data_IF_315636237869
#
_entry.id   IF_315636237869
#
_cell.length_a   1.000
_cell.length_b   1.000
_cell.length_c   1.000
_cell.angle_alpha   90.00
_cell.angle_beta   90.00
_cell.angle_gamma   90.00
#
_symmetry.space_group_name_H-M   'P 1'
#
loop_
_entity.id
_entity.type
_entity.pdbx_description
1 polymer ?
#
# COMPACT_ATOMS: atom_id res chain seq x y z
N UNK A 1 -11.40 11.10 8.02
CA UNK A 1 -10.59 12.20 6.97
C UNK A 1 -9.29 11.51 7.83
N UNK A 2 -8.91 11.12 8.62
CA UNK A 2 -7.28 10.74 9.17
C UNK A 2 -6.49 10.27 8.61
N UNK A 3 -7.35 9.19 7.57
CA UNK A 3 -6.93 8.83 6.37
C UNK A 3 -6.24 9.07 5.32
N UNK A 4 -6.66 9.79 5.04
CA UNK A 4 -5.99 11.11 3.89
C UNK A 4 -4.65 11.77 4.02
N UNK A 5 -4.22 12.35 4.84
CA UNK A 5 -2.73 12.22 4.94
C UNK A 5 -1.44 11.29 5.29
N UNK A 6 -2.17 9.88 5.20
CA UNK A 6 -1.26 8.74 5.06
C UNK A 6 -0.81 8.51 4.11
N UNK A 7 -1.82 8.56 2.75
CA UNK A 7 -2.64 8.87 1.83
C UNK A 7 -0.56 8.89 1.09
N UNK A 8 -0.27 10.18 0.60
CA UNK A 8 0.53 10.67 0.39
C UNK A 8 1.89 9.88 0.57
N UNK A 9 2.29 9.49 1.36
CA UNK A 9 3.68 8.95 2.61
C UNK A 9 3.60 7.31 1.75
N UNK A 10 2.54 6.61 1.69
CA UNK A 10 2.21 5.37 1.06
C UNK A 10 2.57 4.70 0.33
N UNK A 11 1.77 5.81 -0.83
CA UNK A 11 2.08 5.58 -2.72
C UNK A 11 3.74 5.56 -2.91
N UNK A 12 4.66 5.56 -2.35
CA UNK A 12 6.03 5.15 -3.23
C UNK A 12 5.75 3.24 -2.75
N UNK A 13 5.78 3.12 -1.53
CA UNK A 13 5.64 1.71 -0.96
C UNK A 13 5.29 0.52 -2.41
N UNK A 14 4.24 1.18 -3.41
CA UNK A 14 4.11 0.09 -4.28
C UNK A 14 5.25 0.72 -5.76
N UNK A 15 5.12 1.28 -5.64
CA UNK A 15 6.40 1.40 -6.58
C UNK A 15 7.70 1.15 -6.39
N UNK A 16 8.11 0.67 -4.94
CA UNK A 16 9.24 0.24 -4.96
C UNK A 16 9.38 -1.29 -5.01
N UNK A 17 8.54 -1.84 -5.51
CA UNK A 17 8.74 -3.34 -6.45
C UNK A 17 9.46 -2.97 -7.68
N UNK A 18 9.95 -2.08 -7.73
CA UNK A 18 10.76 -1.52 -8.84
C UNK A 18 12.51 -1.51 -8.66
N UNK A 19 12.82 -2.23 -8.13
CA UNK A 19 14.05 -2.09 -7.56
C UNK A 19 15.26 -3.26 -6.95
N UNK A 20 15.57 -3.98 -7.88
CA UNK A 20 16.82 -5.13 -7.56
C UNK A 20 17.31 -5.83 -8.39
N UNK A 21 18.80 -6.01 -7.99
CA UNK A 21 20.01 -7.48 -8.17
C UNK A 21 20.87 -6.67 -8.58
N UNK A 22 22.50 -7.11 -8.28
CA UNK A 22 23.13 -7.48 -8.53
C UNK A 22 24.53 -7.93 -7.85
N UNK A 23 25.51 -8.73 -8.25
CA UNK A 23 27.28 -9.38 -7.43
C UNK A 23 27.69 -7.94 -7.08
N UNK A 24 27.15 -8.04 -5.24
CA UNK A 24 28.39 -7.38 -4.54
C UNK A 24 27.65 -7.49 -2.91
N UNK A 25 28.04 -8.02 -2.15
CA UNK A 25 26.98 -7.92 -0.87
C UNK A 25 27.33 -6.32 -0.33
N UNK A 26 26.98 -5.53 -1.23
CA UNK A 26 27.27 -4.20 -0.10
C UNK A 26 26.13 -4.33 1.40
N UNK A 27 26.97 -3.51 1.92
CA UNK A 27 26.40 -3.54 3.54
C UNK A 27 25.35 -2.53 3.49
N UNK A 28 24.09 -3.57 3.71
CA UNK A 28 22.88 -2.86 3.68
C UNK A 28 22.89 -1.63 5.02
N UNK A 29 23.27 -1.94 5.35
CA UNK A 29 23.53 -0.43 6.81
C UNK A 29 24.12 0.60 6.14
N UNK A 30 25.01 0.64 5.52
CA UNK A 30 25.43 1.61 4.67
C UNK A 30 24.23 2.79 3.89
N UNK A 31 24.06 3.73 3.75
CA UNK A 31 23.73 4.35 2.53
C UNK A 31 23.41 4.27 1.29
N UNK A 32 22.77 3.96 0.47
CA UNK A 32 24.06 3.58 -1.24
C UNK A 32 24.09 2.53 -1.07
N UNK A 33 24.40 2.42 -2.29
CA UNK A 33 25.23 0.80 -2.98
C UNK A 33 26.43 1.29 -3.80
N UNK A 34 27.59 0.58 -3.89
CA UNK A 34 28.44 0.55 -4.42
C UNK A 34 28.35 0.47 -5.67
N UNK A 35 27.40 0.12 -6.68
CA UNK A 35 26.82 0.12 -7.48
C UNK A 35 25.72 0.12 -7.81
N UNK A 36 25.07 0.05 -9.54
CA UNK A 36 23.55 1.32 -9.34
C UNK A 36 22.74 -0.50 -9.13
N UNK A 37 23.15 -1.71 -9.27
CA UNK A 37 22.47 -3.25 -8.89
C UNK A 37 22.46 -3.90 -7.67
N UNK A 38 23.59 -2.93 -6.97
CA UNK A 38 23.65 -3.46 -5.53
C UNK A 38 23.14 -2.50 -5.00
N UNK A 39 22.70 -1.33 -4.87
CA UNK A 39 22.10 0.14 -4.37
C UNK A 39 20.43 -0.88 -4.41
N UNK A 40 20.06 -1.25 -5.59
CA UNK A 40 18.62 -2.01 -5.72
C UNK A 40 18.56 -2.93 -5.11
N UNK A 41 19.16 -4.21 -5.24
CA UNK A 41 19.31 -5.57 -4.34
C UNK A 41 19.01 -5.23 -3.24
N UNK A 42 19.99 -4.56 -2.59
CA UNK A 42 20.02 -4.36 -0.67
C UNK A 42 18.49 -3.87 -0.47
N UNK A 43 18.09 -2.44 -1.33
CA UNK A 43 16.64 -2.08 -0.94
C UNK A 43 15.27 -3.25 -0.99
N UNK A 44 15.60 -4.06 -1.47
CA UNK A 44 14.71 -5.36 -1.75
C UNK A 44 15.42 -6.09 -0.83
N UNK A 45 16.22 -7.10 -0.29
CA UNK A 45 16.43 -7.35 0.75
C UNK A 45 15.91 -7.01 2.24
N UNK A 46 15.81 -5.56 2.40
CA UNK A 46 15.33 -4.63 3.50
C UNK A 46 13.94 -4.98 2.91
N UNK A 47 13.16 -4.62 2.25
CA UNK A 47 11.85 -4.65 2.38
C UNK A 47 11.51 -5.84 2.48
N UNK A 48 12.10 -7.18 1.19
CA UNK A 48 12.00 -8.56 1.96
C UNK A 48 11.77 -8.82 3.49
N UNK A 49 12.89 -8.13 4.31
CA UNK A 49 13.25 -8.55 6.11
C UNK A 49 11.72 -7.60 6.47
N UNK A 50 11.43 -6.83 5.79
CA UNK A 50 10.90 -6.16 6.37
C UNK A 50 11.34 -4.51 7.47
N UNK A 51 12.80 -4.55 7.02
CA UNK A 51 13.44 -3.74 7.59
C UNK A 51 13.28 -2.34 6.89
N UNK A 52 12.02 -1.88 7.10
CA UNK A 52 11.54 0.01 7.11
C UNK A 52 12.62 1.13 6.93
N UNK A 53 13.00 0.58 8.28
CA UNK A 53 13.94 1.71 9.06
C UNK A 53 15.54 1.59 7.98
N UNK A 54 16.21 0.33 7.91
CA UNK A 54 17.47 0.17 7.12
C UNK A 54 17.01 0.57 5.95
N UNK A 55 15.62 0.13 5.22
CA UNK A 55 15.76 0.67 3.46
C UNK A 55 15.55 2.10 3.55
N UNK A 56 14.68 3.10 4.49
CA UNK A 56 14.91 4.43 4.34
C UNK A 56 16.02 4.96 4.12
N UNK A 57 16.92 4.61 5.37
CA UNK A 57 18.45 4.80 5.87
C UNK A 57 19.09 4.50 4.32
N UNK A 58 19.24 3.37 3.67
CA UNK A 58 19.74 3.13 2.32
C UNK A 58 19.59 3.82 1.17
N UNK A 59 17.79 4.02 1.41
CA UNK A 59 17.56 4.08 -0.46
C UNK A 59 17.68 6.28 -0.47
N UNK A 60 18.24 6.48 0.64
CA UNK A 60 17.98 8.26 0.34
C UNK A 60 19.99 8.45 0.78
N UNK A 61 20.59 10.01 0.31
CA UNK A 61 21.54 9.92 0.50
C UNK A 61 21.44 10.95 2.15
N UNK A 62 22.46 10.57 3.30
CA UNK A 62 22.70 11.23 4.36
C UNK A 62 21.63 12.66 4.65
N UNK A 63 21.77 13.66 4.00
CA UNK A 63 20.76 14.41 3.60
C UNK A 63 19.32 14.54 3.81
N UNK A 64 19.14 13.51 2.46
CA UNK A 64 17.83 13.72 2.16
C UNK A 64 16.77 12.39 3.08
N UNK A 65 17.87 11.70 4.08
CA UNK A 65 16.90 10.81 4.96
C UNK A 65 17.13 11.89 5.92
N UNK A 66 17.81 12.87 6.70
CA UNK A 66 18.24 13.97 7.49
C UNK A 66 16.58 14.49 7.24
N UNK A 67 16.26 15.19 6.16
CA UNK A 67 15.36 15.94 5.80
C UNK A 67 13.98 14.95 5.55
N UNK A 68 13.70 14.00 5.26
CA UNK A 68 13.00 13.14 5.47
C UNK A 68 12.04 13.22 6.92
N UNK A 69 13.29 12.83 7.86
CA UNK A 69 13.14 12.63 9.45
C UNK A 69 12.84 14.00 9.79
N UNK A 70 13.16 15.32 9.84
CA UNK A 70 12.69 16.33 10.23
C UNK A 70 10.88 16.74 9.53
N UNK A 71 10.75 16.22 8.22
CA UNK A 71 9.59 16.65 7.56
C UNK A 71 8.71 15.50 8.04
N UNK A 72 8.63 14.73 8.97
CA UNK A 72 8.04 13.48 9.43
C UNK A 72 7.36 14.44 10.63
N UNK A 73 8.52 14.99 11.71
CA UNK A 73 8.10 15.49 12.92
C UNK A 73 7.61 16.80 12.71
N UNK A 74 7.55 17.30 11.68
CA UNK A 74 6.78 18.76 11.22
C UNK A 74 5.59 18.30 10.93
N UNK A 75 5.33 17.68 10.27
CA UNK A 75 3.86 16.95 9.67
C UNK A 75 3.06 16.30 10.89
N UNK A 76 3.37 15.71 11.57
CA UNK A 76 3.35 15.19 13.09
C UNK A 76 2.46 16.52 13.79
N UNK A 77 3.31 17.43 13.61
CA UNK A 77 2.86 18.79 14.38
C UNK A 77 1.72 19.71 13.51
N UNK A 78 1.44 19.42 12.40
CA UNK A 78 0.25 20.53 11.48
C UNK A 78 -0.18 19.72 11.29
N UNK A 79 -0.33 18.54 11.71
CA UNK A 79 -2.38 17.52 11.24
C UNK A 79 -3.24 18.21 12.13
N UNK A 80 -4.53 18.83 11.72
CA UNK A 80 -4.96 19.17 12.41
C UNK A 80 -6.00 17.59 13.85
N UNK A 81 -6.40 18.07 14.89
CA UNK A 81 -6.81 17.55 15.96
C UNK A 81 -7.75 16.81 15.68
N UNK A 82 -7.11 14.96 16.06
CA UNK A 82 -8.75 14.33 15.85
C UNK A 82 -10.08 14.44 16.22
N UNK A 83 -11.00 14.05 15.13
CA UNK A 83 -12.47 14.06 15.88
C UNK A 83 -12.76 13.42 16.98
N UNK A 84 -13.66 13.73 17.72
CA UNK A 84 -14.18 13.25 18.62
C UNK A 84 -14.83 11.75 17.78
N UNK A 85 -15.28 11.59 16.89
CA UNK A 85 -16.10 11.03 16.14
C UNK A 85 -14.75 9.73 15.92
N UNK A 86 -13.99 10.41 15.07
CA UNK A 86 -13.11 9.37 14.75
C UNK A 86 -12.02 8.58 15.50
N UNK A 87 -12.04 9.43 16.31
CA UNK A 87 -11.37 8.74 18.14
C UNK A 87 -12.36 7.87 18.63
N UNK A 88 -13.64 7.77 18.50
CA UNK A 88 -14.91 6.37 18.76
C UNK A 88 -14.26 5.15 18.11
N UNK A 89 -14.65 5.96 16.41
CA UNK A 89 -14.22 4.81 15.71
C UNK A 89 -12.84 4.01 16.34
N UNK A 90 -12.00 4.53 16.19
CA UNK A 90 -10.57 4.17 16.13
C UNK A 90 -10.90 3.17 17.45
N UNK A 91 -10.93 3.98 18.92
CA UNK A 91 -11.12 2.72 19.90
C UNK A 91 -12.22 1.70 19.87
N UNK A 92 -13.47 1.72 19.33
CA UNK A 92 -14.69 0.87 19.00
C UNK A 92 -14.07 -0.07 18.21
N UNK A 93 -13.06 0.38 17.13
CA UNK A 93 -12.22 -0.94 16.03
C UNK A 93 -11.01 -1.46 16.90
N UNK A 94 -10.38 -0.53 17.66
CA UNK A 94 -9.28 -1.34 18.29
C UNK A 94 -10.08 -2.62 19.58
N UNK A 95 -10.57 -1.82 20.28
CA UNK A 95 -11.51 -2.59 21.07
C UNK A 95 -12.10 -4.29 20.44
N UNK A 96 -12.48 -4.02 19.46
CA UNK A 96 -13.45 -5.07 18.18
C UNK A 96 -11.95 -6.10 17.99
N UNK A 97 -11.32 -5.42 17.40
CA UNK A 97 -9.76 -6.57 17.46
C UNK A 97 -8.79 -6.84 17.77
N UNK A 98 -8.52 -6.24 19.31
CA UNK A 98 -7.95 -6.97 20.00
C UNK A 98 -8.46 -7.21 21.78
N UNK A 99 -9.70 -7.08 22.06
CA UNK A 99 -10.47 -7.64 22.76
C UNK A 99 -10.23 -9.52 23.12
N UNK A 100 -10.87 -9.66 24.46
CA UNK A 100 -11.29 -11.22 24.32
C UNK A 100 -12.12 -11.67 23.57
N UNK A 101 -11.95 -12.81 22.99
CA UNK A 101 -12.14 -13.61 22.27
C UNK A 101 -12.54 -12.88 20.65
N UNK A 102 -12.22 -11.95 20.41
CA UNK A 102 -11.93 -11.34 19.08
C UNK A 102 -12.19 -11.84 17.73
N UNK A 103 -11.41 -13.28 17.83
CA UNK A 103 -11.51 -13.65 16.67
C UNK A 103 -12.92 -14.44 16.34
N UNK A 104 -13.34 -15.06 17.09
CA UNK A 104 -14.83 -15.79 17.17
C UNK A 104 -16.09 -14.54 17.24
N UNK A 105 -15.73 -13.60 17.94
CA UNK A 105 -16.95 -12.61 17.44
C UNK A 105 -16.84 -12.02 16.53
N UNK A 106 -15.61 -11.65 15.68
CA UNK A 106 -15.62 -10.85 14.36
C UNK A 106 -16.22 -11.96 13.25
N UNK A 107 -15.62 -13.51 13.47
CA UNK A 107 -16.32 -14.52 12.47
C UNK A 107 -17.30 -14.75 12.32
N UNK A 108 -18.48 -14.88 13.75
CA UNK A 108 -19.82 -15.37 13.73
C UNK A 108 -20.33 -13.92 13.32
N UNK A 109 -19.88 -12.98 13.57
CA UNK A 109 -20.32 -11.27 12.79
C UNK A 109 -20.24 -11.31 11.60
N UNK A 110 -19.32 -11.91 10.43
CA UNK A 110 -19.08 -11.94 9.51
C UNK A 110 -19.69 -13.26 8.50
N UNK A 111 -19.58 -14.61 9.04
CA UNK A 111 -20.37 -15.64 8.47
C UNK A 111 -21.17 -15.69 7.84
N UNK A 112 -22.59 -15.06 8.36
CA UNK A 112 -23.34 -14.67 7.78
C UNK A 112 -23.50 -13.79 6.27
N UNK A 113 -23.23 -12.90 6.78
CA UNK A 113 -22.55 -11.93 5.65
C UNK A 113 -22.24 -12.48 4.53
N UNK A 114 -21.03 -13.12 5.01
CA UNK A 114 -20.42 -13.63 3.92
C UNK A 114 -20.74 -14.84 3.18
N UNK A 115 -22.00 -15.84 3.89
CA UNK A 115 -22.88 -16.58 3.01
C UNK A 115 -23.63 -15.80 2.22
N UNK A 116 -24.47 -14.98 2.88
CA UNK A 116 -25.15 -13.91 1.58
C UNK A 116 -24.64 -13.54 0.92
N UNK A 117 -23.41 -12.64 0.74
CA UNK A 117 -22.89 -12.43 -0.21
C UNK A 117 -22.08 -13.09 -1.08
N UNK A 118 -21.83 -14.49 -1.06
CA UNK A 118 -21.91 -15.83 -1.65
C UNK A 118 -22.60 -15.97 -2.66
N UNK A 119 -23.91 -16.42 -1.84
CA UNK A 119 -24.90 -16.57 -2.74
C UNK A 119 -25.42 -15.65 -3.49
N UNK A 120 -25.42 -14.06 -3.75
CA UNK A 120 -25.77 -13.16 -3.89
C UNK A 120 -24.31 -12.78 -5.33
N UNK A 121 -23.40 -12.68 -4.76
CA UNK A 121 -22.35 -12.26 -6.10
C UNK A 121 -21.16 -13.41 -6.15
N UNK A 122 -21.36 -14.11 -5.88
CA UNK A 122 -20.63 -15.30 -6.39
C UNK A 122 -19.62 -15.56 -8.11
N UNK A 123 -20.99 -15.26 -8.76
CA UNK A 123 -21.01 -15.86 -10.52
C UNK A 123 -20.65 -14.40 -11.29
N UNK A 124 -20.59 -13.16 -9.81
CA UNK A 124 -20.60 -11.92 -10.34
C UNK A 124 -19.46 -11.39 -10.27
N UNK A 125 -18.67 -11.85 -9.41
CA UNK A 125 -17.28 -11.18 -9.00
C UNK A 125 -16.29 -11.28 -9.81
N UNK A 126 -15.83 -12.17 -10.84
CA UNK A 126 -15.19 -12.10 -11.90
C UNK A 126 -15.88 -10.71 -12.49
N UNK A 127 -16.62 -10.48 -13.03
CA UNK A 127 -17.50 -9.50 -14.09
C UNK A 127 -16.74 -8.42 -13.01
N UNK A 128 -17.10 -8.15 -12.27
CA UNK A 128 -16.90 -6.82 -11.30
C UNK A 128 -15.63 -6.55 -11.19
N UNK A 129 -14.60 -7.77 -10.88
CA UNK A 129 -13.25 -7.47 -11.02
C UNK A 129 -12.84 -7.17 -12.48
N UNK A 130 -13.36 -7.63 -13.34
CA UNK A 130 -13.13 -7.17 -15.11
C UNK A 130 -13.17 -5.44 -14.92
N UNK A 131 -14.36 -5.68 -14.53
CA UNK A 131 -14.85 -3.73 -14.44
C UNK A 131 -13.93 -3.09 -13.52
N UNK A 132 -13.83 -3.42 -12.87
CA UNK A 132 -12.57 -2.36 -11.68
C UNK A 132 -11.18 -2.68 -12.52
N UNK A 133 -10.24 -3.47 -12.71
CA UNK A 133 -9.48 -3.88 -14.02
C UNK A 133 -9.07 -2.90 -14.61
N UNK A 134 -10.13 -2.63 -15.55
CA UNK A 134 -10.53 -1.73 -16.58
C UNK A 134 -10.84 -0.33 -16.19
N UNK A 135 -11.22 0.42 -14.75
CA UNK A 135 -11.05 1.21 -14.38
C UNK A 135 -10.07 1.54 -13.77
N UNK A 136 -8.78 1.19 -12.92
CA UNK A 136 -7.56 0.79 -12.41
C UNK A 136 -6.85 0.94 -13.37
N UNK A 137 -7.14 0.44 -15.13
CA UNK A 137 -6.07 0.75 -16.40
C UNK A 137 -6.41 2.43 -16.69
N UNK A 138 -7.35 2.53 -16.96
CA UNK A 138 -8.02 4.03 -17.02
C UNK A 138 -7.46 5.08 -16.39
N UNK A 139 -7.27 4.75 -14.96
CA UNK A 139 -7.09 5.86 -14.20
C UNK A 139 -5.38 5.80 -13.67
N UNK A 140 -4.99 4.96 -14.43
CA UNK A 140 -3.59 4.55 -14.80
C UNK A 140 -2.65 5.80 -15.81
N UNK A 141 -3.94 5.58 -16.60
CA UNK A 141 -3.61 5.91 -18.36
C UNK A 141 -3.47 7.44 -18.11
N UNK A 142 -4.46 8.05 -17.59
CA UNK A 142 -5.27 9.38 -16.58
C UNK A 142 -3.92 10.01 -15.66
N UNK A 143 -3.39 9.29 -15.10
CA UNK A 143 -2.76 9.73 -13.88
C UNK A 143 -1.13 10.50 -14.59
N UNK A 144 -0.90 12.07 -14.15
CA UNK A 144 -0.04 12.62 -14.70
C UNK A 144 1.68 12.59 -14.09
N UNK A 145 1.41 11.87 -13.22
CA UNK A 145 2.35 11.75 -12.38
C UNK A 145 3.15 10.43 -12.30
N UNK A 146 2.79 9.55 -13.32
CA UNK A 146 3.21 8.25 -13.70
C UNK A 146 3.94 8.41 -15.43
N UNK A 147 5.17 8.41 -15.83
CA UNK A 147 5.82 8.25 -17.08
C UNK A 147 5.05 6.78 -17.90
N UNK A 148 5.65 6.79 -19.02
CA UNK A 148 4.99 5.73 -19.77
C UNK A 148 5.15 4.42 -19.56
N UNK A 149 6.69 4.79 -18.87
CA UNK A 149 7.10 3.06 -18.65
C UNK A 149 7.01 2.42 -17.33
N UNK A 150 6.47 3.73 -16.34
CA UNK A 150 5.55 3.66 -15.04
C UNK A 150 4.25 2.95 -15.27
N UNK A 151 3.63 3.78 -16.04
CA UNK A 151 2.22 2.98 -16.66
C UNK A 151 2.58 1.66 -17.21
N UNK A 152 3.27 1.44 -17.87
CA UNK A 152 3.58 0.10 -18.76
C UNK A 152 3.88 -1.03 -17.67
N UNK A 153 3.90 -0.64 -16.23
CA UNK A 153 4.47 -1.28 -15.10
C UNK A 153 3.21 -1.84 -14.52
N UNK A 154 2.57 -1.10 -13.88
CA UNK A 154 1.68 -1.05 -13.52
C UNK A 154 0.20 -1.39 -14.03
N UNK A 155 0.58 -1.18 -15.60
CA UNK A 155 -0.59 -2.19 -16.22
C UNK A 155 -0.07 -3.64 -16.51
N UNK A 156 0.75 -3.77 -16.66
CA UNK A 156 1.50 -5.52 -16.64
C UNK A 156 0.94 -6.02 -15.29
N UNK A 157 1.33 -5.49 -13.92
CA UNK A 157 0.94 -6.44 -12.80
C UNK A 157 -0.67 -6.09 -12.67
N UNK A 158 -1.65 -5.42 -13.13
CA UNK A 158 -2.47 -5.15 -13.35
C UNK A 158 -3.26 -6.65 -14.17
N UNK A 159 -2.65 -6.86 -15.23
CA UNK A 159 -2.99 -7.87 -16.35
C UNK A 159 -2.72 -9.48 -15.75
N UNK A 160 -2.23 -9.38 -14.62
CA UNK A 160 -1.71 -10.60 -13.48
C UNK A 160 -2.45 -11.23 -12.92
N UNK A 161 -2.49 -9.15 -11.85
CA UNK A 161 -3.74 -9.69 -10.54
C UNK A 161 -5.02 -9.73 -10.70
N UNK A 162 -5.75 -9.23 -12.04
CA UNK A 162 -7.07 -9.13 -12.64
C UNK A 162 -7.15 -10.75 -12.41
N UNK A 163 -6.56 -11.79 -13.14
CA UNK A 163 -7.04 -13.11 -13.51
C UNK A 163 -7.17 -14.16 -12.15
N UNK A 164 -6.20 -13.27 -11.13
CA UNK A 164 -6.10 -13.83 -9.62
C UNK A 164 -6.82 -13.59 -9.07
N UNK A 165 -7.47 -12.50 -8.82
CA UNK A 165 -8.69 -11.73 -7.99
C UNK A 165 -9.75 -12.60 -8.47
N UNK A 166 -10.23 -12.41 -9.78
CA UNK A 166 -11.23 -12.84 -10.74
C UNK A 166 -11.45 -14.63 -9.91
N UNK A 167 -10.40 -15.56 -9.67
CA UNK A 167 -10.44 -17.07 -9.23
C UNK A 167 -10.08 -17.38 -7.79
N UNK A 168 -9.84 -15.99 -7.22
CA UNK A 168 -10.09 -16.60 -5.53
C UNK A 168 -10.92 -16.45 -4.68
N UNK A 169 -10.52 -17.40 -3.56
CA UNK A 169 -12.23 -17.81 -3.35
C UNK A 169 -12.42 -16.93 -2.17
N UNK A 170 -13.12 -15.75 -3.08
CA UNK A 170 -12.96 -14.64 -1.75
C UNK A 170 -14.31 -14.76 -0.63
N UNK A 171 -15.13 -15.93 -0.93
CA UNK A 171 -16.15 -16.37 0.17
C UNK A 171 -16.12 -17.50 0.68
N UNK A 172 -14.58 -18.01 0.62
CA UNK A 172 -14.02 -19.46 1.66
C UNK A 172 -14.25 -19.10 3.00
N UNK A 173 -15.11 -19.90 3.80
CA UNK A 173 -15.23 -20.00 5.16
C UNK A 173 -13.85 -19.96 5.83
N UNK A 174 -13.32 -21.24 5.83
CA UNK A 174 -11.50 -21.26 6.31
C UNK A 174 -10.70 -19.96 6.12
N UNK A 175 -10.96 -19.68 4.75
CA UNK A 175 -10.10 -18.23 4.30
C UNK A 175 -10.35 -17.29 5.14
N UNK A 176 -11.73 -16.59 5.09
CA UNK A 176 -12.01 -15.72 5.83
C UNK A 176 -11.63 -15.73 7.46
N UNK A 177 -12.09 -17.26 8.16
CA UNK A 177 -11.82 -17.32 9.39
C UNK A 177 -10.16 -17.22 9.61
N UNK A 178 -9.66 -17.85 8.74
CA UNK A 178 -7.71 -17.98 9.00
C UNK A 178 -7.76 -16.27 8.96
N UNK A 179 -8.24 -15.10 7.80
CA UNK A 179 -7.81 -13.80 7.73
C UNK A 179 -8.18 -12.89 8.91
N UNK A 180 -9.38 -13.43 9.38
CA UNK A 180 -9.57 -12.99 10.66
C UNK A 180 -8.48 -12.86 11.72
N UNK A 181 -7.80 -14.00 12.12
CA UNK A 181 -7.01 -14.21 12.57
C UNK A 181 -5.81 -13.33 12.51
N UNK A 182 -5.51 -13.55 11.38
CA UNK A 182 -3.83 -12.19 10.82
C UNK A 182 -4.20 -10.95 11.15
N UNK A 183 -5.76 -10.89 11.00
CA UNK A 183 -6.16 -9.38 11.01
C UNK A 183 -5.64 -9.25 12.65
N UNK A 184 -6.40 -9.63 13.15
CA UNK A 184 -6.35 -9.84 14.60
C UNK A 184 -5.21 -10.00 15.40
N UNK A 185 -4.44 -10.86 15.14
CA UNK A 185 -2.84 -10.95 15.46
C UNK A 185 -1.86 -9.83 15.08
N UNK A 186 -2.15 -9.46 13.79
CA UNK A 186 -1.46 -7.98 13.45
C UNK A 186 -2.15 -6.77 14.28
N UNK A 187 -3.09 -6.34 14.63
CA UNK A 187 -3.74 -5.60 15.84
C UNK A 187 -3.44 -5.67 16.77
N UNK A 188 -2.96 -6.69 17.47
CA UNK A 188 -2.64 -6.81 18.38
C UNK A 188 -0.70 -6.49 18.71
N UNK A 189 -0.26 -7.33 17.84
CA UNK A 189 1.37 -6.57 17.39
C UNK A 189 1.49 -5.24 17.15
N UNK A 190 0.65 -4.64 16.16
CA UNK A 190 0.75 -3.22 16.50
C UNK A 190 0.68 -2.24 17.63
N UNK A 191 -0.08 -2.89 18.64
CA UNK A 191 -0.10 -2.08 20.50
C UNK A 191 -0.20 -1.23 20.21
N UNK A 192 -1.35 -0.60 19.20
CA UNK A 192 -1.87 0.70 19.81
C UNK A 192 -3.06 1.54 20.39
N UNK A 193 -2.42 2.16 21.39
CA UNK A 193 -3.66 2.38 22.25
C UNK A 193 -4.33 3.57 22.19
N UNK A 194 -4.41 4.85 21.26
CA UNK A 194 -5.10 5.26 21.08
C UNK A 194 -4.82 5.86 19.97
N UNK A 195 -5.35 6.92 18.64
CA UNK A 195 -5.10 7.53 17.49
C UNK A 195 -3.73 8.89 17.44
N UNK A 196 -3.91 9.35 18.57
CA UNK A 196 -2.62 10.29 18.46
C UNK A 196 -1.52 9.88 18.98
N UNK A 197 -1.02 8.35 19.26
CA UNK A 197 -0.08 7.79 19.53
C UNK A 197 0.61 7.79 17.60
N UNK A 198 -0.70 7.13 16.41
CA UNK A 198 0.23 7.22 15.25
C UNK A 198 0.58 8.54 14.90
N UNK A 199 0.07 10.04 15.34
CA UNK A 199 0.09 11.58 14.92
C UNK A 199 1.83 11.37 16.17
N UNK A 200 2.04 11.12 16.95
CA UNK A 200 3.21 11.14 17.73
C UNK A 200 3.95 10.44 17.72
N UNK A 201 4.25 9.54 16.78
CA UNK A 201 5.29 8.50 16.68
C UNK A 201 6.59 9.30 16.20
N UNK A 202 7.65 8.60 16.72
CA UNK A 202 8.81 9.02 15.61
C UNK A 202 8.97 8.42 14.51
N UNK A 203 9.59 8.38 13.56
CA UNK A 203 9.98 8.05 12.68
C UNK A 203 10.34 6.48 12.34
N UNK A 204 11.65 6.41 13.81
CA UNK A 204 11.77 4.73 13.79
C UNK A 204 10.74 3.71 14.07
N UNK A 205 9.95 4.39 15.32
CA UNK A 205 8.63 3.74 15.77
C UNK A 205 7.58 3.39 14.57
N UNK A 206 7.36 4.26 14.02
CA UNK A 206 6.29 4.10 13.32
C UNK A 206 6.76 3.10 11.89
N UNK A 207 8.45 3.08 11.28
CA UNK A 207 8.77 2.29 10.41
C UNK A 207 8.52 0.79 11.11
N UNK A 208 9.00 0.58 12.08
CA UNK A 208 8.60 -0.59 12.82
C UNK A 208 6.84 -1.45 13.13
N UNK A 209 6.33 -0.51 13.14
CA UNK A 209 4.85 -0.53 13.11
C UNK A 209 4.29 -0.78 11.55
N UNK A 210 4.83 -0.28 10.45
CA UNK A 210 4.80 -0.45 9.17
C UNK A 210 5.10 -1.71 9.04
N UNK A 211 6.12 -2.39 9.59
CA UNK A 211 6.86 -3.61 9.19
C UNK A 211 5.72 -4.77 9.36
N UNK A 212 5.37 -4.55 10.75
CA UNK A 212 4.12 -5.62 11.27
C UNK A 212 3.38 -5.30 10.53
N UNK A 213 2.35 -4.28 10.08
CA UNK A 213 1.41 -4.17 8.95
C UNK A 213 1.48 -4.66 7.82
N UNK A 214 2.65 -4.59 7.42
CA UNK A 214 3.47 -5.17 6.11
C UNK A 214 3.36 -6.57 6.03
N UNK A 215 3.71 -7.02 7.25
CA UNK A 215 3.46 -9.01 7.39
C UNK A 215 2.44 -9.23 7.24
N UNK A 216 1.35 -8.33 8.03
CA UNK A 216 0.18 -8.82 8.38
C UNK A 216 -0.62 -8.83 6.89
N UNK A 217 -0.30 -8.03 6.24
CA UNK A 217 -0.68 -7.86 4.43
C UNK A 217 -0.29 -8.90 3.62
N UNK A 218 0.98 -9.64 3.54
CA UNK A 218 1.85 -10.75 2.83
C UNK A 218 0.80 -12.13 3.61
N UNK A 219 0.78 -11.82 5.50
CA UNK A 219 -0.12 -13.52 5.00
C UNK A 219 -1.43 -13.41 4.43
N UNK A 220 -1.99 -12.19 4.80
CA UNK A 220 -3.78 -12.01 3.83
C UNK A 220 -3.34 -12.36 2.50
N UNK A 221 -2.37 -11.71 1.80
CA UNK A 221 -2.45 -12.30 0.42
C UNK A 221 -1.89 -13.49 0.14
N UNK A 222 -1.03 -14.18 0.78
CA UNK A 222 -0.93 -15.96 0.89
C UNK A 222 -1.79 -16.31 1.17
N UNK A 223 -3.01 -16.04 2.05
CA UNK A 223 -4.08 -16.89 2.38
C UNK A 223 -4.96 -17.03 0.92
N UNK A 224 -4.64 -15.82 0.14
CA UNK A 224 -5.50 -16.29 -0.73
C UNK A 224 -4.76 -16.45 -2.57
N UNK A 225 -3.26 -16.92 -2.04
CA UNK A 225 -2.45 -17.67 -3.06
C UNK A 225 -1.89 -16.61 -3.85
N UNK A 226 -1.42 -15.37 -3.23
CA UNK A 226 -0.57 -14.11 -3.73
C UNK A 226 0.54 -14.26 -2.57
N UNK A 227 1.54 -14.76 -2.90
CA UNK A 227 2.42 -14.93 -2.55
C UNK A 227 3.37 -13.48 -2.39
N UNK A 228 3.47 -12.48 -1.70
CA UNK A 228 4.78 -11.19 -1.89
C UNK A 228 5.98 -12.09 -1.63
N UNK A 229 6.24 -12.71 -0.76
CA UNK A 229 7.94 -13.27 -0.17
C UNK A 229 8.61 -14.03 -1.33
N UNK A 230 7.39 -15.08 -2.48
CA UNK A 230 7.71 -15.36 -3.49
C UNK A 230 8.03 -14.51 -4.56
N UNK A 231 7.37 -13.53 -4.61
CA UNK A 231 7.68 -12.40 -5.75
C UNK A 231 8.91 -11.71 -5.72
N UNK A 232 9.10 -11.38 -4.27
CA UNK A 232 10.31 -10.70 -3.46
C UNK A 232 11.56 -11.11 -4.19
N UNK A 233 11.45 -12.48 -3.37
CA UNK A 233 12.45 -13.64 -3.66
C UNK A 233 13.24 -14.20 -5.20
N UNK A 234 12.04 -14.09 -6.10
CA UNK A 234 12.68 -14.22 -7.46
C UNK A 234 13.46 -13.03 -8.05
N UNK A 235 13.27 -12.19 -7.66
CA UNK A 235 13.57 -10.58 -8.23
C UNK A 235 15.07 -11.03 -8.86
N UNK A 236 15.71 -10.46 -10.00
CA UNK A 236 17.17 -10.79 -10.39
C UNK A 236 16.55 -9.09 -11.16
N UNK A 237 17.90 -8.10 -10.64
CA UNK A 237 18.22 -7.42 -11.39
C UNK A 237 19.90 -7.42 -12.20
N UNK A 238 19.89 -6.76 -13.19
CA UNK A 238 20.54 -6.21 -14.70
C UNK A 238 21.00 -5.02 -14.62
N UNK A 239 22.31 -4.96 -15.26
CA UNK A 239 22.98 -3.12 -15.58
C UNK A 239 21.85 -3.01 -17.09
N UNK A 240 21.42 -2.04 -17.19
CA UNK A 240 21.28 -1.67 -18.92
C UNK A 240 21.97 -0.73 -19.13
N UNK A 241 22.29 0.53 -18.73
CA UNK A 241 23.58 1.01 -18.91
C UNK A 241 23.88 1.99 -17.66
N UNK A 242 25.28 2.57 -18.16
CA UNK A 242 25.26 3.66 -16.97
C UNK A 242 26.59 4.81 -17.91
N UNK A 243 26.32 6.10 -17.37
CA UNK A 243 26.83 6.99 -17.89
C UNK A 243 26.74 8.49 -17.09
N UNK A 244 27.66 8.99 -16.76
CA UNK A 244 28.10 10.57 -16.02
C UNK A 244 27.15 10.15 -14.91
N UNK A 245 27.69 9.27 -13.82
CA UNK A 245 27.13 9.52 -12.72
C UNK A 245 25.28 9.19 -13.10
N UNK A 246 24.99 8.58 -13.77
CA UNK A 246 23.35 8.31 -14.04
C UNK A 246 23.33 6.65 -14.32
N UNK A 247 22.69 5.88 -14.51
CA UNK A 247 22.30 4.40 -14.83
C UNK A 247 20.82 4.51 -14.70
N UNK A 248 20.67 3.46 -15.49
CA UNK A 248 19.17 2.73 -15.24
C UNK A 248 19.88 1.28 -15.22
N UNK A 249 18.97 0.21 -14.44
CA UNK A 249 18.96 -1.21 -13.94
C UNK A 249 17.50 -2.08 -14.34
N UNK A 250 17.55 -3.03 -14.87
CA UNK A 250 16.75 -3.85 -15.50
C UNK A 250 16.33 -5.13 -14.19
N UNK A 251 15.18 -4.79 -13.82
CA UNK A 251 14.54 -5.45 -12.56
C UNK A 251 13.39 -6.95 -13.07
N UNK A 252 13.81 -7.99 -12.94
CA UNK A 252 12.88 -8.82 -13.80
C UNK A 252 12.44 -9.98 -12.29
N UNK A 253 11.08 -9.81 -12.68
CA UNK A 253 10.63 -10.96 -11.09
C UNK A 253 9.22 -11.68 -11.70
N UNK A 254 8.82 -12.88 -11.09
CA UNK A 254 7.93 -13.53 -10.95
C UNK A 254 6.62 -13.01 -9.90
N UNK A 255 5.49 -12.64 -10.81
CA UNK A 255 4.00 -12.93 -9.81
C UNK A 255 3.39 -13.65 -10.46
N UNK A 256 2.75 -14.06 -9.48
CA UNK A 256 1.82 -15.43 -9.77
C UNK A 256 2.35 -16.17 -10.98
N UNK A 257 3.40 -16.91 -10.81
CA UNK A 257 4.01 -17.69 -11.85
C UNK A 257 4.30 -16.84 -13.27
N UNK A 258 4.50 -15.52 -13.59
CA UNK A 258 3.86 -14.60 -14.86
C UNK A 258 5.08 -13.98 -14.28
N UNK A 259 6.36 -13.83 -15.86
CA UNK A 259 7.67 -13.19 -15.73
C UNK A 259 7.15 -11.93 -15.89
N UNK A 260 7.39 -10.66 -14.86
CA UNK A 260 7.37 -9.33 -15.02
C UNK A 260 9.33 -8.84 -15.38
N UNK A 261 9.07 -7.53 -15.96
CA UNK A 261 10.38 -6.71 -16.28
C UNK A 261 9.88 -5.21 -16.06
N UNK A 262 10.67 -4.48 -14.82
CA UNK A 262 10.67 -3.08 -15.13
C UNK A 262 12.34 -2.58 -14.93
N UNK A 263 11.90 -1.20 -15.18
CA UNK A 263 13.42 -0.46 -15.24
C UNK A 263 13.18 0.35 -14.10
N UNK A 264 14.56 0.79 -13.59
CA UNK A 264 14.66 1.79 -12.28
C UNK A 264 15.92 2.56 -12.52
N UNK A 265 15.46 4.02 -12.67
CA UNK A 265 16.58 4.97 -12.92
C UNK A 265 17.53 5.20 -11.67
N UNK A 266 19.11 5.48 -11.64
CA UNK A 266 19.40 5.14 -10.85
C UNK A 266 20.48 6.76 -10.77
N UNK A 267 20.85 7.16 -9.24
CA UNK A 267 22.05 8.43 -9.35
C UNK A 267 22.82 8.35 -8.62
N UNK A 268 24.20 8.60 -8.99
CA UNK A 268 25.21 8.71 -8.32
C UNK A 268 25.52 9.84 -7.77
N UNK A 269 25.35 9.68 -6.24
CA UNK A 269 25.62 11.07 -5.28
C UNK A 269 27.12 10.50 -4.18
N UNK A 270 27.98 11.30 -4.06
CA UNK A 270 28.70 11.19 -3.25
C UNK A 270 29.73 9.83 -2.99
N UNK A 271 29.95 9.48 -4.78
CA UNK A 271 29.91 8.41 -4.80
C UNK A 271 29.37 6.86 -4.64
N UNK A 272 28.52 6.72 -4.30
CA UNK A 272 27.29 6.22 -3.97
C UNK A 272 25.98 6.06 -4.89
N UNK A 273 25.36 5.04 -5.07
CA UNK A 273 23.98 5.18 -6.37
C UNK A 273 22.87 4.87 -5.04
N UNK A 274 22.04 5.66 -5.32
CA UNK A 274 20.65 5.63 -5.02
C UNK A 274 19.46 5.68 -6.28
N UNK A 275 18.34 4.98 -5.58
CA UNK A 275 16.95 5.50 -6.81
C UNK A 275 16.63 6.96 -6.88
N UNK A 276 16.58 7.24 -8.30
CA UNK A 276 16.72 9.04 -8.31
C UNK A 276 15.16 9.07 -8.31
N UNK A 277 14.08 8.13 -8.59
CA UNK A 277 12.80 8.04 -7.89
C UNK A 277 12.37 8.01 -6.39
N UNK A 278 13.29 7.72 -6.01
CA UNK A 278 13.43 8.09 -4.11
C UNK A 278 13.92 9.08 -3.41
N UNK A 279 14.74 9.33 -4.51
CA UNK A 279 15.00 10.63 -3.93
C UNK A 279 14.10 11.92 -4.41
N UNK A 280 13.82 11.66 -5.83
CA UNK A 280 12.88 13.26 -6.11
C UNK A 280 11.38 12.73 -5.44
N UNK A 281 10.92 11.60 -5.00
CA UNK A 281 9.26 11.81 -4.12
C UNK A 281 9.63 12.20 -2.47
N UNK A 282 10.99 12.27 -2.17
CA UNK A 282 11.44 12.92 -0.90
C UNK A 282 11.47 14.27 -1.21
N UNK A 283 12.33 14.89 -2.18
CA UNK A 283 11.96 16.43 -2.58
C UNK A 283 10.81 17.04 -2.72
N UNK A 284 9.77 15.85 -3.45
CA UNK A 284 8.92 16.26 -3.99
C UNK A 284 7.79 16.99 -2.47
N UNK A 285 8.00 15.81 -1.71
CA UNK A 285 7.07 15.35 -0.40
C UNK A 285 7.52 16.82 0.53
N UNK A 286 8.77 17.21 0.18
CA UNK A 286 9.35 17.97 1.08
C UNK A 286 8.86 19.65 0.75
N UNK A 287 9.06 19.75 -0.28
CA UNK A 287 8.11 20.90 -1.04
C UNK A 287 6.52 21.33 -0.95
N UNK A 288 6.07 20.41 -0.74
CA UNK A 288 4.34 20.27 -0.89
C UNK A 288 4.48 20.60 0.60
N UNK A 289 4.86 20.11 1.76
CA UNK A 289 5.19 20.58 3.31
C UNK A 289 5.54 21.80 3.54
N UNK A 290 5.98 22.54 2.72
CA UNK A 290 6.68 23.87 2.71
C UNK A 290 6.15 24.67 1.99
N UNK A 291 4.97 24.64 1.07
CA UNK A 291 4.30 25.26 0.21
C UNK A 291 3.27 26.21 1.12
N UNK A 292 2.93 27.48 1.28
CA UNK A 292 2.56 28.33 1.68
C UNK A 292 1.14 27.66 1.96
N UNK A 293 0.23 27.22 2.75
CA UNK A 293 -0.95 27.11 2.90
C UNK A 293 -2.14 28.41 2.22
N UNK A 294 -2.46 28.01 0.76
CA UNK A 294 -3.15 28.69 -0.21
C UNK A 294 -4.77 28.12 0.21
N UNK A 295 -5.26 29.26 1.33
CA UNK A 295 -6.24 29.03 1.73
C UNK A 295 -7.53 28.75 0.54
N UNK A 296 -7.96 27.32 0.62
CA UNK A 296 -9.68 26.94 -0.05
C UNK A 296 -9.12 27.01 -1.69
N UNK A 297 -9.20 25.96 -2.44
CA UNK A 297 -9.90 26.13 -3.24
C UNK A 297 -9.79 24.12 -3.29
N UNK A 298 -9.88 23.32 -2.56
CA UNK A 298 -10.89 22.00 -2.85
C UNK A 298 -11.44 22.43 -4.85
N UNK A 299 -10.03 21.31 -4.99
CA UNK A 299 -10.49 20.36 -5.90
C UNK A 299 -11.51 19.37 -5.84
N UNK A 300 -12.41 19.08 -5.62
CA UNK A 300 -12.97 17.82 -5.47
C UNK A 300 -12.42 16.83 -6.52
N UNK A 301 -11.86 15.57 -5.65
CA UNK A 301 -12.31 13.81 -6.88
C UNK A 301 -11.88 13.87 -7.86
N UNK A 302 -10.37 13.59 -7.65
CA UNK A 302 -9.56 12.76 -8.83
C UNK A 302 -8.47 12.04 -8.36
N UNK A 303 -8.46 11.05 -7.68
CA UNK A 303 -7.60 9.90 -7.48
C UNK A 303 -7.99 8.67 -6.11
N UNK A 304 -8.97 8.67 -5.98
CA UNK A 304 -9.29 7.23 -5.32
C UNK A 304 -9.16 6.24 -6.13
N UNK A 305 -8.13 5.51 -5.18
CA UNK A 305 -8.03 4.06 -5.25
C UNK A 305 -8.97 3.58 -4.43
N UNK A 306 -9.98 2.40 -5.05
CA UNK A 306 -11.15 2.36 -4.05
C UNK A 306 -10.65 1.33 -2.91
N UNK A 307 -10.64 1.70 -1.62
CA UNK A 307 -10.76 1.31 -0.71
C UNK A 307 -11.55 -0.24 -0.68
N UNK A 308 -11.49 -1.18 -0.15
CA UNK A 308 -12.37 -1.79 -0.15
C UNK A 308 -13.70 -1.25 0.61
N UNK A 309 -14.92 -1.70 -0.20
CA UNK A 309 -16.11 -1.32 -0.16
C UNK A 309 -16.49 -0.88 1.78
N UNK A 310 -16.82 0.21 1.97
CA UNK A 310 -17.69 0.29 3.54
C UNK A 310 -18.89 -0.94 2.82
N UNK A 311 -19.27 -0.96 4.65
CA UNK A 311 -20.58 -2.28 4.52
C UNK A 311 -21.73 -1.07 4.09
N UNK A 312 -22.50 -1.71 2.89
CA UNK A 312 -23.53 -1.00 2.91
C UNK A 312 -24.58 -1.32 4.13
N UNK A 313 -24.97 0.14 4.83
CA UNK A 313 -26.50 0.11 5.19
C UNK A 313 -27.22 0.04 4.75
N UNK A 314 -28.31 -1.13 4.34
CA UNK A 314 -29.60 -1.08 3.70
C UNK A 314 -30.34 -0.35 4.84
N UNK A 315 -30.65 0.76 3.84
CA UNK A 315 -32.10 1.47 3.49
C UNK A 315 -32.96 0.70 3.07
N UNK A 316 -33.46 0.24 3.75
CA UNK A 316 -35.18 -0.72 3.25
C UNK A 316 -36.11 0.31 1.81
N UNK A 317 -36.46 -0.13 1.16
CA UNK A 317 -36.94 1.05 0.35
C UNK A 317 -38.79 1.30 1.09
N UNK A 318 -39.48 2.21 1.06
CA UNK A 318 -40.65 2.73 1.50
C UNK A 318 -41.54 1.90 0.41
N UNK A 319 -42.45 1.68 1.37
CA UNK A 319 -43.78 1.47 0.31
C UNK A 319 -44.30 2.12 -0.35
N UNK A 320 -44.45 2.35 -1.43
CA UNK A 320 -45.21 3.00 -2.72
C UNK A 320 -46.77 2.63 -1.95
N UNK A 321 -47.40 4.36 -1.39
CA UNK A 321 -49.03 3.90 -0.82
C UNK A 321 -49.69 4.08 -2.85
N UNK A 322 -50.72 3.06 -2.77
CA UNK A 322 -51.26 2.68 -3.70
C UNK A 322 -52.34 3.70 -3.59
N UNK A 323 -52.49 4.61 -4.42
CA UNK A 323 -53.85 5.31 -4.86
C UNK A 323 -54.89 4.70 -5.21
N UNK A 324 -56.30 5.06 -4.79
CA UNK A 324 -57.46 4.71 -5.64
C UNK A 324 -57.95 4.82 -6.82
N UNK A 325 -58.72 3.61 -7.36
CA UNK A 325 -59.34 4.52 -9.01
C UNK A 325 -60.16 5.63 -8.65
N UNK A 326 -60.18 6.21 -9.72
CA UNK A 326 -61.54 7.49 -9.92
C UNK A 326 -62.93 6.63 -10.59
N UNK A 327 -63.89 6.68 -10.24
CA UNK A 327 -65.08 6.55 -10.66
C UNK A 327 -65.19 7.64 -11.51
N UNK A 328 -65.94 7.16 -12.92
CA UNK A 328 -66.76 7.52 -13.92
C UNK A 328 -66.76 7.25 -15.30
#
# INVERSE_FOLDING_TARGET
MCFQSLRHTLLPLFAVLALAACHGKDDPSQPGGSTPEAAAQSSIDLIKAGDFNGLWKHALPPADYALLRADWVKHAQNEPPISAEDRARFDSTLQQLTGPDAENKLYADLQPKLAAMATKYNDQIPVLISVGGALAKNAVAQNKNLDAEQKAQVNAALDVLTPWAQKAPWFDDAKAKQSIGVVVATARKLDLKNPDQLRSMDFDTAMTKYAIGFAGIKQLLANYGLSVDDALGSVKVSPIDSSNGHARVKIDYTLLGKPLSTESKMVQVDGRWYSEGMINNVLQAHQQSNAPSSAASSPAAANAVPAPAPAISAQAPAAAASAPPAKS
#
